data_IF_041869682775
#
_entry.id   IF_041869682775
#
_cell.length_a   1.000
_cell.length_b   1.000
_cell.length_c   1.000
_cell.angle_alpha   90.00
_cell.angle_beta   90.00
_cell.angle_gamma   90.00
#
_symmetry.space_group_name_H-M   'P 1'
#
loop_
_entity.id
_entity.type
_entity.pdbx_description
1 polymer ?
#
# COMPACT_ATOMS: atom_id res chain seq x y z
N UNK A 1 -3.68 -26.99 15.00
CA UNK A 1 -2.97 -26.15 14.46
C UNK A 1 -1.71 -26.46 14.08
N UNK A 2 -0.97 -26.70 13.35
CA UNK A 2 0.52 -26.34 13.66
C UNK A 2 1.20 -26.09 12.36
N UNK A 3 1.88 -24.82 12.62
CA UNK A 3 2.98 -23.91 11.84
C UNK A 3 4.23 -24.77 11.63
N UNK A 4 4.92 -25.11 10.35
CA UNK A 4 5.72 -25.48 10.05
C UNK A 4 7.19 -24.36 9.49
N UNK A 5 7.64 -23.87 10.26
CA UNK A 5 9.12 -23.52 10.02
C UNK A 5 9.79 -24.01 8.83
N UNK A 6 9.50 -23.79 7.20
CA UNK A 6 10.65 -24.48 6.71
C UNK A 6 12.04 -23.78 7.12
N UNK A 7 13.21 -24.73 7.09
CA UNK A 7 14.30 -24.24 6.61
C UNK A 7 14.74 -24.28 5.20
N UNK A 8 15.13 -22.93 4.57
CA UNK A 8 15.87 -22.67 3.45
C UNK A 8 15.35 -21.11 2.72
N UNK A 9 16.19 -21.13 1.45
CA UNK A 9 15.83 -19.59 0.63
C UNK A 9 14.84 -20.34 -0.15
N UNK A 10 14.00 -19.38 0.42
CA UNK A 10 12.74 -19.06 -0.55
C UNK A 10 13.21 -18.21 -2.36
N UNK A 11 13.15 -18.55 -3.15
CA UNK A 11 13.35 -18.35 -4.29
C UNK A 11 12.60 -17.69 -5.28
N UNK A 12 10.91 -18.06 -4.88
CA UNK A 12 9.99 -17.55 -5.41
C UNK A 12 10.14 -15.91 -5.92
N UNK A 13 10.50 -15.13 -5.07
CA UNK A 13 10.61 -14.05 -5.24
C UNK A 13 12.42 -13.40 -5.24
N UNK A 14 13.06 -14.18 -5.97
CA UNK A 14 14.21 -13.94 -5.61
C UNK A 14 14.51 -12.62 -6.99
N UNK A 15 15.59 -12.08 -6.56
CA UNK A 15 16.45 -10.64 -7.28
C UNK A 15 16.97 -11.62 -8.97
N UNK A 16 16.92 -13.03 -9.30
CA UNK A 16 17.29 -13.79 -10.47
C UNK A 16 16.50 -13.76 -11.60
N UNK A 17 15.13 -14.01 -10.90
CA UNK A 17 13.79 -13.55 -11.20
C UNK A 17 13.51 -12.37 -11.75
N UNK A 18 13.63 -11.46 -11.20
CA UNK A 18 13.35 -10.10 -11.62
C UNK A 18 13.68 -9.51 -10.72
N UNK A 19 14.79 -8.36 -10.70
CA UNK A 19 15.54 -7.47 -10.07
C UNK A 19 14.36 -6.50 -9.12
N UNK A 20 13.04 -6.61 -9.18
CA UNK A 20 12.37 -5.53 -8.32
C UNK A 20 12.19 -6.93 -6.97
N UNK A 21 12.00 -7.79 -7.34
CA UNK A 21 11.88 -8.88 -5.84
C UNK A 21 13.12 -8.54 -5.18
N UNK A 22 14.43 -8.06 -5.32
CA UNK A 22 15.21 -8.02 -4.38
C UNK A 22 15.25 -6.71 -3.88
N UNK A 23 14.31 -5.58 -3.84
CA UNK A 23 13.80 -4.40 -3.37
C UNK A 23 12.46 -4.35 -2.94
N UNK A 24 11.66 -5.98 -2.90
CA UNK A 24 10.24 -5.68 -2.70
C UNK A 24 9.92 -5.88 -0.82
N UNK A 25 9.43 -5.24 -0.30
CA UNK A 25 9.14 -4.61 0.85
C UNK A 25 7.24 -4.44 0.86
N UNK A 26 7.10 -5.08 2.24
CA UNK A 26 5.43 -5.17 2.74
C UNK A 26 4.84 -6.35 1.82
N UNK A 27 4.81 -6.96 1.49
CA UNK A 27 4.80 -8.20 0.59
C UNK A 27 3.27 -8.22 1.20
N UNK A 28 1.67 -8.14 0.39
CA UNK A 28 0.75 -8.94 0.75
C UNK A 28 0.03 -9.73 -0.87
N UNK A 29 -0.58 -10.99 0.00
CA UNK A 29 -1.03 -11.50 -1.09
C UNK A 29 -2.48 -11.70 -1.08
N UNK A 30 -3.06 -11.85 -2.18
CA UNK A 30 -5.04 -12.18 -2.17
C UNK A 30 -5.14 -12.67 -2.96
N UNK A 31 -5.97 -14.02 -2.73
CA UNK A 31 -6.74 -14.50 -3.35
C UNK A 31 -7.79 -14.06 -4.38
N UNK A 32 -7.68 -13.73 -5.64
CA UNK A 32 -9.06 -13.54 -6.95
C UNK A 32 -10.05 -14.46 -6.65
N UNK A 33 -10.63 -14.08 -6.99
CA UNK A 33 -12.13 -14.54 -7.67
C UNK A 33 -12.04 -16.04 -8.71
N UNK A 34 -11.09 -15.91 -9.50
CA UNK A 34 -10.94 -16.39 -10.80
C UNK A 34 -9.60 -17.45 -10.33
N UNK A 35 -9.14 -17.75 -9.23
CA UNK A 35 -8.28 -18.94 -8.25
C UNK A 35 -6.49 -18.20 -8.36
N UNK A 36 -6.23 -17.45 -9.50
CA UNK A 36 -5.25 -16.45 -9.13
C UNK A 36 -5.17 -16.11 -7.61
N UNK A 37 -3.49 -15.63 -7.89
CA UNK A 37 -3.03 -15.04 -6.41
C UNK A 37 -2.20 -13.65 -7.24
N UNK A 38 -2.35 -12.76 -6.59
CA UNK A 38 -2.14 -11.54 -6.23
C UNK A 38 -1.10 -10.68 -5.51
N UNK A 39 0.05 -10.93 -5.82
CA UNK A 39 1.30 -10.24 -4.73
C UNK A 39 1.19 -8.74 -4.83
N UNK A 40 1.13 -8.17 -3.97
CA UNK A 40 1.22 -6.43 -4.32
C UNK A 40 2.47 -6.42 -3.07
N UNK A 41 3.34 -5.41 -3.37
CA UNK A 41 4.58 -5.09 -2.85
C UNK A 41 5.17 -3.09 -2.93
N UNK A 42 5.95 -2.94 -2.62
CA UNK A 42 6.74 -1.69 -2.80
C UNK A 42 8.01 -1.89 -2.73
N UNK A 43 8.45 -0.84 -3.55
CA UNK A 43 9.46 -1.03 -4.25
C UNK A 43 10.88 0.03 -3.63
N UNK A 44 11.43 -0.53 -2.44
CA UNK A 44 11.85 0.31 -1.84
C UNK A 44 11.32 0.59 -0.27
N UNK A 45 12.69 0.05 1.24
CA UNK A 45 12.04 0.59 2.45
C UNK A 45 11.28 1.46 2.70
N UNK A 46 11.68 2.60 1.63
CA UNK A 46 11.20 4.20 2.37
C UNK A 46 9.76 4.16 1.53
N UNK A 47 10.01 3.54 0.58
CA UNK A 47 8.46 3.86 0.05
C UNK A 47 8.76 4.25 -1.44
N UNK A 48 8.02 4.07 -2.53
CA UNK A 48 8.20 4.12 -3.65
C UNK A 48 6.91 3.82 -4.73
N UNK A 49 7.47 3.25 -5.51
CA UNK A 49 6.08 2.54 -6.48
C UNK A 49 5.54 1.05 -6.15
N UNK A 50 4.61 0.98 -6.17
CA UNK A 50 3.62 -0.17 -5.49
C UNK A 50 3.61 -0.70 -7.00
N UNK A 51 4.03 -2.00 -6.81
CA UNK A 51 3.80 -2.86 -7.44
C UNK A 51 2.81 -4.48 -7.25
N UNK A 52 2.58 -4.96 -8.82
CA UNK A 52 1.60 -5.97 -8.38
C UNK A 52 2.37 -7.44 -9.63
N UNK A 53 2.15 -8.77 -9.00
CA UNK A 53 2.30 -9.73 -9.76
C UNK A 53 1.70 -10.77 -9.57
N UNK A 54 1.19 -11.17 -10.36
CA UNK A 54 0.44 -12.11 -10.68
C UNK A 54 1.12 -14.13 -11.14
N UNK A 55 0.19 -15.01 -10.04
CA UNK A 55 0.40 -16.41 -9.46
C UNK A 55 -1.04 -17.69 -9.80
N UNK A 56 -0.47 -18.50 -10.53
CA UNK A 56 -1.56 -19.60 -10.37
C UNK A 56 -1.08 -20.38 -9.29
N UNK A 57 0.10 -20.38 -8.50
CA UNK A 57 0.43 -21.70 -8.00
C UNK A 57 0.99 -21.03 -6.92
N UNK A 58 1.20 -20.35 -6.18
CA UNK A 58 2.21 -19.23 -5.52
C UNK A 58 3.58 -19.37 -5.63
N UNK A 59 4.05 -20.39 -6.79
CA UNK A 59 5.47 -20.66 -6.89
C UNK A 59 6.03 -19.92 -8.85
N UNK A 60 5.43 -19.81 -9.51
CA UNK A 60 5.64 -18.70 -10.67
C UNK A 60 4.51 -17.45 -10.62
N UNK A 61 5.51 -16.35 -10.68
CA UNK A 61 5.29 -14.87 -11.09
C UNK A 61 5.48 -14.05 -12.06
N UNK A 62 4.40 -14.04 -12.75
CA UNK A 62 4.15 -12.59 -13.41
C UNK A 62 5.33 -11.99 -13.11
N UNK A 63 5.94 -10.69 -14.17
CA UNK A 63 6.60 -9.86 -14.24
C UNK A 63 5.72 -8.85 -13.56
N UNK A 64 6.54 -8.03 -12.42
CA UNK A 64 5.80 -7.33 -11.42
C UNK A 64 5.36 -5.97 -12.66
N UNK A 65 4.23 -5.16 -12.35
CA UNK A 65 3.54 -4.23 -13.29
C UNK A 65 3.10 -3.01 -12.12
N UNK A 66 3.78 -1.71 -12.42
CA UNK A 66 3.24 -0.82 -11.28
C UNK A 66 1.44 -1.08 -11.56
N UNK A 67 1.09 -0.23 -9.60
CA UNK A 67 -0.36 -0.17 -9.41
C UNK A 67 -0.14 1.38 -9.44
N UNK A 68 0.44 1.67 -8.85
CA UNK A 68 0.71 3.58 -8.46
C UNK A 68 2.01 3.78 -8.17
N UNK A 69 2.36 4.61 -9.55
CA UNK A 69 3.98 5.41 -9.17
C UNK A 69 4.31 6.27 -8.86
N UNK A 70 5.24 6.22 -8.08
CA UNK A 70 6.14 7.53 -8.08
C UNK A 70 6.21 8.42 -8.92
N UNK A 71 6.30 9.56 -8.60
CA UNK A 71 6.48 10.98 -9.32
C UNK A 71 6.59 12.21 -8.51
N UNK A 72 7.40 12.95 -9.14
CA UNK A 72 7.98 14.20 -8.70
C UNK A 72 6.67 15.35 -8.87
N UNK A 73 6.61 15.94 -7.55
CA UNK A 73 5.85 16.75 -7.62
C UNK A 73 6.84 18.13 -7.47
N UNK A 74 5.81 19.31 -7.48
CA UNK A 74 6.46 21.28 -7.10
C UNK A 74 5.92 21.19 -6.11
N UNK A 75 6.40 21.61 -4.59
CA UNK A 75 5.88 21.96 -3.15
C UNK A 75 5.35 23.55 -3.49
N UNK A 76 4.56 23.99 -2.64
CA UNK A 76 3.93 25.22 -2.41
C UNK A 76 4.94 26.39 -2.54
N UNK A 77 6.54 26.10 -2.24
CA UNK A 77 7.39 27.09 -2.60
C UNK A 77 8.38 26.30 -3.45
N UNK A 78 7.28 26.17 -4.56
CA UNK A 78 8.50 26.00 -5.42
C UNK A 78 9.40 25.38 -5.79
N UNK A 79 9.81 24.31 -4.81
CA UNK A 79 10.96 22.96 -4.77
C UNK A 79 10.31 21.71 -5.24
N UNK A 80 11.26 21.29 -5.83
CA UNK A 80 11.39 19.97 -6.41
C UNK A 80 10.92 18.52 -5.30
N UNK A 81 9.82 17.83 -4.95
CA UNK A 81 9.78 16.72 -4.33
C UNK A 81 9.41 15.74 -5.12
N UNK A 82 9.14 14.73 -4.44
CA UNK A 82 9.15 13.29 -4.89
C UNK A 82 7.62 13.05 -3.74
N UNK A 83 6.37 12.10 -4.97
CA UNK A 83 5.64 11.67 -3.85
C UNK A 83 5.50 10.05 -4.14
N UNK A 84 5.83 9.55 -2.97
CA UNK A 84 6.12 7.93 -2.79
C UNK A 84 4.55 7.53 -2.28
N UNK A 85 4.66 6.58 -2.63
CA UNK A 85 3.87 5.25 -1.97
C UNK A 85 3.85 4.23 -1.11
N UNK A 86 3.41 3.89 -0.41
CA UNK A 86 4.29 2.61 0.67
C UNK A 86 2.97 2.00 1.50
N UNK A 87 3.26 0.74 1.74
CA UNK A 87 2.37 -0.03 3.32
C UNK A 87 1.11 -0.38 2.34
N UNK A 88 0.89 -0.53 1.12
CA UNK A 88 -0.18 -1.20 0.29
C UNK A 88 -1.35 -2.42 1.00
N UNK A 89 -1.94 -2.13 1.41
CA UNK A 89 -2.90 -3.23 1.09
C UNK A 89 -4.36 -3.58 0.23
N UNK A 90 -5.31 -4.42 -0.19
CA UNK A 90 -6.19 -4.94 -0.60
C UNK A 90 -7.12 -5.57 -0.84
N UNK A 91 -8.25 -5.62 -1.07
CA UNK A 91 -9.38 -6.47 -0.83
C UNK A 91 -9.86 -6.60 -2.33
N UNK A 92 -10.73 -7.76 -2.33
CA UNK A 92 -11.23 -8.19 -3.35
C UNK A 92 -12.56 -8.38 -3.37
N UNK A 93 -13.56 -7.62 -3.71
CA UNK A 93 -14.68 -7.11 -3.20
C UNK A 93 -15.69 -8.44 -3.98
N UNK A 94 -16.90 -8.44 -3.21
CA UNK A 94 -17.85 -9.58 -3.77
C UNK A 94 -18.33 -9.28 -5.20
N UNK A 95 -18.19 -8.29 -5.89
CA UNK A 95 -18.40 -8.37 -6.71
C UNK A 95 -16.95 -8.69 -8.39
N UNK A 96 -16.02 -8.90 -7.56
CA UNK A 96 -14.56 -9.29 -7.91
C UNK A 96 -13.32 -7.81 -8.36
N UNK A 97 -13.79 -6.87 -8.37
CA UNK A 97 -13.35 -5.92 -8.18
C UNK A 97 -11.99 -6.08 -7.34
N UNK A 98 -11.08 -5.09 -7.52
CA UNK A 98 -10.05 -5.01 -6.61
C UNK A 98 -9.85 -3.75 -6.18
N UNK A 99 -9.85 -3.47 -4.55
CA UNK A 99 -9.65 -1.89 -4.18
C UNK A 99 -8.46 -2.30 -3.87
N UNK A 100 -7.09 -1.40 -3.83
CA UNK A 100 -5.70 -1.09 -3.16
C UNK A 100 -6.04 0.03 -2.42
N UNK A 101 -5.53 0.06 -1.53
CA UNK A 101 -5.32 1.14 -0.26
C UNK A 101 -3.87 1.33 -0.18
N UNK A 102 -3.12 2.35 -0.46
CA UNK A 102 -1.76 3.08 0.05
C UNK A 102 -1.15 4.17 0.97
N UNK A 103 -0.43 4.12 1.81
CA UNK A 103 -0.41 5.51 1.89
C UNK A 103 0.84 6.47 0.96
N UNK A 104 0.63 7.57 0.88
CA UNK A 104 0.92 8.37 0.18
C UNK A 104 2.11 9.21 1.49
N UNK A 105 3.12 10.16 1.04
CA UNK A 105 4.15 10.93 0.94
C UNK A 105 4.39 11.94 0.62
N UNK A 106 5.41 12.78 1.13
CA UNK A 106 6.31 13.77 0.65
C UNK A 106 7.92 12.68 1.01
N UNK A 107 8.70 12.84 -0.08
CA UNK A 107 9.92 11.99 0.00
C UNK A 107 11.03 13.17 1.61
N UNK A 108 10.64 14.30 0.89
CA UNK A 108 11.16 15.71 1.71
C UNK A 108 10.17 15.94 2.54
N UNK A 109 10.31 16.43 3.92
CA UNK A 109 9.64 16.74 5.08
C UNK A 109 8.42 15.92 5.45
N UNK A 110 8.42 15.12 5.17
CA UNK A 110 7.64 13.86 5.75
C UNK A 110 6.84 14.30 7.39
N UNK A 111 7.65 14.41 7.84
CA UNK A 111 7.64 14.99 9.75
C UNK A 111 6.81 16.40 9.53
N UNK A 112 6.94 17.22 8.67
CA UNK A 112 6.61 19.06 8.66
C UNK A 112 5.16 19.09 8.03
N UNK A 113 4.75 18.34 7.14
CA UNK A 113 4.00 18.35 6.22
C UNK A 113 2.76 17.41 5.98
N UNK A 114 1.77 17.77 7.50
CA UNK A 114 0.71 17.05 7.56
C UNK A 114 0.39 16.77 5.96
N UNK A 115 0.00 17.55 5.35
CA UNK A 115 -0.68 17.90 4.12
C UNK A 115 -0.22 17.28 3.06
N UNK A 116 0.86 17.01 2.96
CA UNK A 116 2.13 16.12 1.97
C UNK A 116 1.60 14.95 2.11
N UNK A 117 1.00 14.37 3.37
CA UNK A 117 0.77 12.33 3.77
C UNK A 117 -1.16 12.37 3.49
N UNK A 118 -1.50 10.91 3.15
CA UNK A 118 -2.26 10.27 3.43
C UNK A 118 -2.15 9.20 2.95
N UNK A 119 -3.53 8.77 2.57
CA UNK A 119 -3.98 7.75 1.78
C UNK A 119 -4.83 8.03 0.63
N UNK A 120 -4.50 6.99 -0.77
CA UNK A 120 -5.20 6.80 -1.60
C UNK A 120 -5.64 5.48 -2.22
N UNK A 121 -6.34 5.32 -2.90
CA UNK A 121 -7.37 3.99 -3.26
C UNK A 121 -7.30 4.33 -4.78
N UNK A 122 -7.40 2.88 -5.10
CA UNK A 122 -7.58 2.65 -6.78
C UNK A 122 -8.03 1.58 -6.96
N UNK A 123 -8.95 1.30 -7.71
CA UNK A 123 -9.99 -0.14 -7.71
C UNK A 123 -9.63 -0.02 -9.22
N UNK A 124 -9.81 -1.83 -9.50
CA UNK A 124 -9.04 -2.43 -11.12
C UNK A 124 -10.84 -3.36 -11.00
N UNK A 125 -11.27 -3.27 -12.15
CA UNK A 125 -12.48 -3.78 -12.82
C UNK A 125 -12.23 -5.04 -13.56
N UNK A 126 -10.66 -5.51 -13.55
CA UNK A 126 -10.37 -6.45 -14.92
C UNK A 126 -9.15 -7.37 -14.36
N UNK A 127 -9.41 -7.62 -12.90
CA UNK A 127 -8.74 -8.69 -12.04
C UNK A 127 -6.93 -8.50 -11.63
N UNK A 128 -6.77 -6.65 -11.97
CA UNK A 128 -5.82 -6.29 -11.56
C UNK A 128 -4.92 -5.79 -12.86
N UNK A 129 -5.56 -5.80 -13.64
CA UNK A 129 -5.09 -5.43 -14.96
C UNK A 129 -4.30 -4.23 -15.95
N UNK A 130 -5.97 -3.52 -15.14
CA UNK A 130 -5.42 -2.08 -14.75
C UNK A 130 -6.42 -1.63 -14.31
N UNK A 131 -5.94 -0.29 -13.76
CA UNK A 131 -6.01 0.50 -12.57
C UNK A 131 -6.71 2.02 -12.48
N UNK A 132 -7.76 2.47 -11.83
CA UNK A 132 -7.72 3.83 -11.97
C UNK A 132 -6.98 4.59 -11.60
N UNK A 133 -7.30 6.07 -11.70
CA UNK A 133 -6.27 6.97 -11.18
C UNK A 133 -6.45 7.13 -9.55
N UNK A 134 -5.35 7.38 -8.91
CA UNK A 134 -5.22 7.18 -7.56
C UNK A 134 -6.13 8.42 -6.79
N UNK A 135 -7.28 8.34 -6.03
CA UNK A 135 -8.31 9.05 -5.59
C UNK A 135 -7.44 9.28 -4.06
N UNK A 136 -7.21 10.56 -3.39
CA UNK A 136 -7.00 10.68 -2.10
C UNK A 136 -8.57 10.31 -0.96
N UNK A 137 -8.10 9.59 0.04
CA UNK A 137 -9.57 8.98 0.66
C UNK A 137 -9.33 10.11 2.13
N UNK A 138 -7.95 10.28 2.39
CA UNK A 138 -7.51 10.94 3.64
C UNK A 138 -6.06 11.53 3.75
N UNK A 139 -6.22 12.72 4.08
CA UNK A 139 -4.99 13.71 4.68
C UNK A 139 -4.89 13.41 6.06
N UNK A 140 -3.57 13.39 5.72
CA UNK A 140 -2.60 12.99 7.31
C UNK A 140 -1.56 12.23 7.48
N UNK A 141 -0.88 12.33 8.75
CA UNK A 141 0.41 11.43 8.87
C UNK A 141 -0.15 10.39 8.94
N UNK A 142 0.20 9.31 8.28
CA UNK A 142 -0.36 7.82 8.63
C UNK A 142 0.60 6.51 8.59
N UNK A 143 0.19 5.07 9.15
CA UNK A 143 0.75 4.30 8.54
C UNK A 143 -0.07 2.80 8.57
N UNK A 144 0.38 1.87 7.34
CA UNK A 144 0.01 0.69 7.25
C UNK A 144 -1.71 0.24 6.94
N UNK A 145 -2.47 1.09 6.35
CA UNK A 145 -3.94 0.70 5.93
C UNK A 145 -3.99 -0.80 5.52
N UNK A 146 -5.08 -1.01 6.72
CA UNK A 146 -5.94 -2.31 6.29
C UNK A 146 -7.34 -2.19 6.12
N UNK A 147 -7.46 -2.95 4.35
CA UNK A 147 -8.93 -2.44 3.70
C UNK A 147 -9.60 -3.77 3.91
N UNK A 148 -10.85 -3.95 3.97
CA UNK A 148 -11.80 -5.02 4.19
C UNK A 148 -13.52 -4.48 3.51
N UNK A 149 -13.85 -5.48 3.29
CA UNK A 149 -15.51 -5.73 2.73
C UNK A 149 -16.19 -6.17 3.88
N UNK A 150 -17.57 -5.75 4.76
CA UNK A 150 -18.22 -6.31 4.96
C UNK A 150 -19.18 -6.93 4.20
N UNK A 151 -19.88 -8.26 4.79
CA UNK A 151 -20.98 -8.37 4.35
C UNK A 151 -21.83 -8.06 3.48
N UNK A 152 -22.20 -6.30 4.63
CA UNK A 152 -23.13 -5.62 3.91
C UNK A 152 -22.56 -5.27 2.33
N UNK A 153 -21.13 -4.77 2.13
CA UNK A 153 -20.86 -4.28 1.22
C UNK A 153 -19.86 -3.05 1.33
N UNK A 154 -20.12 -2.52 2.56
CA UNK A 154 -19.41 -1.03 3.11
C UNK A 154 -17.97 -1.76 3.37
N UNK A 155 -17.33 -0.75 2.73
CA UNK A 155 -15.81 -1.01 2.97
C UNK A 155 -15.16 -0.35 3.75
N UNK A 156 -14.16 -0.91 4.81
CA UNK A 156 -13.43 0.19 6.18
C UNK A 156 -12.54 -0.30 5.87
N UNK A 157 -11.46 1.10 6.11
CA UNK A 157 -10.31 1.26 5.66
C UNK A 157 -9.63 1.46 7.23
N UNK A 158 -8.42 0.56 7.98
CA UNK A 158 -8.10 0.81 9.38
C UNK A 158 -6.46 1.54 8.99
N UNK A 159 -6.43 2.27 9.83
CA UNK A 159 -4.76 2.38 9.58
C UNK A 159 -4.17 3.27 11.22
N UNK A 160 -3.09 3.01 10.87
CA UNK A 160 -2.71 3.91 12.64
C UNK A 160 -2.63 5.65 12.16
N UNK A 161 -3.11 6.39 12.73
CA UNK A 161 -3.58 7.80 12.93
C UNK A 161 -2.51 8.34 13.62
N UNK A 162 -1.36 9.21 13.31
CA UNK A 162 -0.27 9.67 13.89
C UNK A 162 -0.23 11.53 14.00
N UNK A 163 -1.12 12.39 12.99
CA UNK A 163 -1.19 13.67 12.65
C UNK A 163 -1.55 14.09 13.73
N UNK A 164 -2.29 13.80 14.52
CA UNK A 164 -1.97 15.27 15.89
C UNK A 164 -1.00 14.83 16.65
N UNK A 165 -0.44 14.04 16.90
CA UNK A 165 0.68 14.10 17.63
C UNK A 165 1.97 14.58 16.96
N UNK A 166 2.24 13.61 15.81
CA UNK A 166 3.28 14.75 15.22
C UNK A 166 3.17 15.91 14.87
N UNK A 167 2.21 16.41 14.64
CA UNK A 167 2.24 18.28 14.58
C UNK A 167 2.14 19.01 15.75
N UNK A 168 2.03 18.13 17.17
CA UNK A 168 1.67 18.90 18.18
C UNK A 168 3.43 18.90 19.08
N UNK A 169 3.91 17.75 18.74
CA UNK A 169 5.35 17.20 19.34
C UNK A 169 6.51 17.04 18.38
N UNK A 170 6.23 16.67 17.44
CA UNK A 170 7.01 15.84 16.25
C UNK A 170 7.62 14.62 16.43
N UNK A 171 8.61 14.30 15.27
CA UNK A 171 9.13 12.79 15.16
C UNK A 171 9.26 11.92 16.58
N UNK A 172 10.29 12.74 17.29
CA UNK A 172 11.31 12.20 18.28
C UNK A 172 10.62 12.38 19.71
N UNK A 173 9.38 12.96 20.21
CA UNK A 173 8.98 12.93 21.59
C UNK A 173 8.65 11.95 22.03
N UNK A 174 8.72 11.53 23.64
CA UNK A 174 8.44 10.51 24.44
C UNK A 174 6.74 10.44 24.44
N UNK A 175 5.73 11.71 24.17
CA UNK A 175 4.55 11.39 23.80
C UNK A 175 4.25 11.14 22.91
N UNK A 176 4.79 11.19 21.96
CA UNK A 176 4.01 10.77 20.75
C UNK A 176 3.43 9.83 20.97
N UNK A 177 2.05 9.46 20.61
CA UNK A 177 1.09 8.13 20.52
C UNK A 177 0.40 8.33 18.97
N UNK A 178 0.48 7.11 18.39
CA UNK A 178 -0.25 6.38 17.70
C UNK A 178 -1.90 5.90 18.01
N UNK A 179 -2.74 5.91 17.34
CA UNK A 179 -3.94 5.45 17.85
C UNK A 179 -4.75 4.84 16.31
N UNK A 180 -5.65 3.91 16.20
CA UNK A 180 -6.36 3.59 15.28
C UNK A 180 -7.50 4.47 15.04
N UNK A 181 -7.40 4.34 13.40
CA UNK A 181 -8.44 5.23 12.67
C UNK A 181 -8.91 4.55 11.58
N UNK A 182 -10.42 4.78 11.29
CA UNK A 182 -11.42 4.35 10.47
C UNK A 182 -11.74 5.06 9.73
N UNK A 183 -11.93 5.00 8.02
CA UNK A 183 -12.48 5.82 7.38
C UNK A 183 -13.55 4.71 6.63
N UNK A 184 -15.00 4.65 6.42
CA UNK A 184 -15.52 4.06 5.73
C UNK A 184 -16.40 4.45 4.28
N UNK A 185 -16.89 3.49 3.53
CA UNK A 185 -17.51 4.06 2.67
C UNK A 185 -19.15 3.37 2.70
N UNK A 186 -20.29 4.17 2.50
CA UNK A 186 -20.97 3.10 2.38
C UNK A 186 -21.82 3.22 1.32
N UNK A 187 -21.24 3.70 -0.05
CA UNK A 187 -21.99 2.87 -1.54
C UNK A 187 -20.64 2.18 -2.35
#
# INVERSE_FOLDING_TARGET
MHFVQEKGTYTYLDSARHPLYGIAHYPRIKRLLDGRFMLIFQADQLGGTIYAAFSGDLKQWSDPKPVVSAYNIRTEDGNLDRRLFMTADSVVLQNGDILLVCSYRREKQYAHNVAGNGLVMTRSCDGGITWSAPEIIYVGTNWEPHVLQLRSGEIHVYFTHTAPKIHAYGFNTSRRSSGTALIRSLD
#
